data_IF_161258973777
#
_entry.id   IF_161258973777
#
_cell.length_a   1.000
_cell.length_b   1.000
_cell.length_c   1.000
_cell.angle_alpha   90.00
_cell.angle_beta   90.00
_cell.angle_gamma   90.00
#
_symmetry.space_group_name_H-M   'P 1'
#
loop_
_entity.id
_entity.type
_entity.pdbx_description
1 polymer ?
#
# COMPACT_ATOMS: atom_id res chain seq x y z
N UNK A 1 -13.11 -5.26 27.81
CA UNK A 1 -12.10 -6.87 28.52
C UNK A 1 -11.08 -5.73 28.83
N UNK A 2 -10.19 -6.80 29.53
CA UNK A 2 -9.04 -6.21 30.20
C UNK A 2 -7.21 -7.22 29.53
N UNK A 3 -8.41 -8.08 28.51
CA UNK A 3 -7.38 -9.01 28.00
C UNK A 3 -6.29 -8.18 26.49
N UNK A 4 -5.32 -9.03 26.87
CA UNK A 4 -4.05 -8.64 26.23
C UNK A 4 -3.79 -10.17 25.67
N UNK A 5 -3.61 -9.94 23.94
CA UNK A 5 -2.81 -10.93 23.52
C UNK A 5 -1.47 -10.11 22.52
N UNK A 6 -0.50 -11.28 22.90
CA UNK A 6 0.78 -10.78 22.12
C UNK A 6 1.52 -11.87 20.97
N UNK A 7 1.44 -11.86 20.15
CA UNK A 7 1.89 -12.77 19.04
C UNK A 7 3.14 -12.57 18.82
N UNK A 8 4.44 -12.97 18.51
CA UNK A 8 5.68 -12.55 18.29
C UNK A 8 6.35 -14.04 17.75
N UNK A 9 6.91 -13.97 16.33
CA UNK A 9 7.39 -14.88 15.83
C UNK A 9 8.60 -14.39 15.11
N UNK A 10 9.77 -14.70 15.29
CA UNK A 10 11.39 -15.21 15.34
C UNK A 10 11.47 -15.20 13.34
N UNK A 11 10.39 -15.62 13.03
CA UNK A 11 10.91 -15.89 11.59
C UNK A 11 9.82 -15.63 10.74
N UNK A 12 9.23 -16.59 10.32
CA UNK A 12 8.02 -16.92 9.69
C UNK A 12 6.33 -16.64 10.20
N UNK A 13 5.55 -15.64 9.78
CA UNK A 13 4.10 -15.98 10.50
C UNK A 13 3.42 -15.84 9.31
N UNK A 14 2.68 -16.86 8.85
CA UNK A 14 1.64 -17.56 7.92
C UNK A 14 -0.33 -17.28 8.25
N UNK A 15 -0.63 -16.47 7.73
CA UNK A 15 -2.10 -16.67 7.97
C UNK A 15 -2.98 -16.53 7.09
N UNK A 16 -3.26 -18.22 6.91
CA UNK A 16 -4.00 -18.89 5.88
C UNK A 16 -5.59 -19.05 6.34
N UNK A 17 -6.48 -18.08 5.98
CA UNK A 17 -7.51 -18.20 5.71
C UNK A 17 -8.82 -19.08 5.04
N UNK A 18 -9.23 -20.08 4.81
CA UNK A 18 -10.05 -20.86 3.98
C UNK A 18 -11.48 -20.64 3.81
N UNK A 19 -12.12 -19.49 4.21
CA UNK A 19 -13.05 -18.78 3.76
C UNK A 19 -13.52 -17.62 3.99
N UNK A 20 -13.92 -17.40 5.36
CA UNK A 20 -13.99 -15.36 5.61
C UNK A 20 -12.78 -15.52 6.85
N UNK A 21 -12.51 -14.12 6.59
CA UNK A 21 -11.82 -13.26 7.44
C UNK A 21 -12.38 -12.00 7.67
N UNK A 22 -13.03 -11.91 9.29
CA UNK A 22 -13.64 -10.02 9.74
C UNK A 22 -12.67 -9.78 10.50
N UNK A 23 -12.34 -8.53 10.36
CA UNK A 23 -11.68 -8.40 10.87
C UNK A 23 -12.42 -6.85 12.11
N UNK A 24 -12.33 -6.22 13.02
CA UNK A 24 -12.78 -5.24 13.95
C UNK A 24 -11.84 -4.62 14.59
N UNK A 25 -11.48 -3.50 14.10
CA UNK A 25 -10.67 -2.19 15.20
C UNK A 25 -11.23 -1.61 16.15
N UNK A 26 -11.78 -1.91 17.22
CA UNK A 26 -12.49 -0.84 17.54
C UNK A 26 -11.68 0.62 18.42
N UNK A 27 -10.48 0.80 17.75
CA UNK A 27 -9.83 2.17 17.64
C UNK A 27 -8.70 2.06 16.57
N UNK A 28 -7.41 1.49 17.33
CA UNK A 28 -6.56 1.90 16.19
C UNK A 28 -5.85 0.47 15.68
N UNK A 29 -5.84 0.57 14.69
CA UNK A 29 -3.91 -0.46 13.99
C UNK A 29 -3.13 0.41 13.34
N UNK A 30 -2.03 -0.10 14.07
CA UNK A 30 -0.98 0.22 13.29
C UNK A 30 -0.07 -0.66 12.53
N UNK A 31 0.37 -0.42 11.43
CA UNK A 31 1.13 -1.57 10.34
C UNK A 31 2.30 -0.22 9.87
N UNK A 32 3.43 -1.37 9.95
CA UNK A 32 4.95 -0.94 10.31
C UNK A 32 5.96 -2.09 9.37
N UNK A 33 5.91 -2.09 8.29
CA UNK A 33 6.38 -2.70 7.59
C UNK A 33 7.86 -2.09 6.77
N UNK A 34 9.01 -3.03 7.62
CA UNK A 34 10.36 -2.85 7.50
C UNK A 34 11.32 -2.40 5.84
N UNK A 35 10.33 -3.46 4.72
CA UNK A 35 10.89 -3.81 4.02
C UNK A 35 9.45 -3.52 3.01
N UNK A 36 9.24 -4.55 1.66
CA UNK A 36 8.17 -4.08 0.51
C UNK A 36 6.70 -4.48 1.22
N UNK A 37 5.70 -4.04 0.58
CA UNK A 37 4.55 -5.10 1.34
C UNK A 37 3.67 -5.17 -0.02
N UNK A 38 3.46 -6.05 -0.51
CA UNK A 38 2.33 -6.07 -1.73
C UNK A 38 0.96 -7.03 -1.43
N UNK A 39 -0.24 -6.48 -2.08
CA UNK A 39 -1.18 -7.05 -1.86
C UNK A 39 -1.92 -7.13 -3.19
N UNK A 40 -2.36 -8.54 -3.38
CA UNK A 40 -3.62 -8.97 -4.53
C UNK A 40 -4.86 -8.89 -4.43
N UNK A 41 -5.78 -8.11 -4.89
CA UNK A 41 -7.14 -8.78 -4.46
C UNK A 41 -7.67 -9.15 -5.82
N UNK A 42 -8.14 -10.59 -5.73
CA UNK A 42 -8.43 -11.04 -7.21
C UNK A 42 -9.96 -10.96 -7.61
N UNK A 43 -10.32 -9.72 -6.86
CA UNK A 43 -11.77 -9.40 -7.27
C UNK A 43 -12.03 -7.68 -7.01
N UNK A 44 -13.08 -7.14 -6.16
CA UNK A 44 -12.87 -5.85 -5.84
C UNK A 44 -12.02 -5.64 -4.81
N UNK A 45 -11.89 -4.46 -4.52
CA UNK A 45 -11.57 -3.50 -3.70
C UNK A 45 -12.58 -2.25 -3.07
N UNK A 46 -13.02 -2.46 -1.91
CA UNK A 46 -13.88 -0.98 -1.58
C UNK A 46 -12.93 -0.24 -0.15
N UNK A 47 -13.23 0.85 -0.34
CA UNK A 47 -12.09 1.76 0.85
C UNK A 47 -12.71 2.66 0.86
N UNK A 48 -13.63 2.70 1.95
CA UNK A 48 -14.09 4.37 2.64
C UNK A 48 -12.92 5.00 3.83
N UNK A 49 -12.70 6.36 3.66
CA UNK A 49 -11.80 6.80 4.77
C UNK A 49 -12.76 7.77 4.95
N UNK A 50 -13.00 8.06 6.45
CA UNK A 50 -14.00 8.88 6.57
C UNK A 50 -13.53 10.25 6.94
N UNK A 51 -12.12 10.35 7.36
CA UNK A 51 -11.21 11.35 8.17
C UNK A 51 -10.15 11.68 6.51
N UNK A 52 -9.18 12.01 6.51
CA UNK A 52 -8.51 12.99 5.77
C UNK A 52 -7.76 11.54 5.58
N UNK A 53 -6.87 11.18 4.06
CA UNK A 53 -6.27 10.25 4.09
C UNK A 53 -4.78 11.14 3.36
N UNK A 54 -3.71 10.76 4.52
CA UNK A 54 -2.92 11.34 4.48
C UNK A 54 -1.81 10.53 3.69
N UNK A 55 -1.07 10.60 2.49
CA UNK A 55 0.02 10.33 2.18
C UNK A 55 1.06 10.90 1.32
N UNK A 56 2.35 10.02 1.75
CA UNK A 56 4.12 10.27 1.53
C UNK A 56 4.43 9.30 0.55
N UNK A 57 4.81 9.75 -0.85
CA UNK A 57 5.38 9.05 -1.77
C UNK A 57 7.01 9.52 -2.07
N UNK A 58 7.70 9.08 -1.38
CA UNK A 58 8.91 9.76 -1.34
C UNK A 58 9.82 9.15 -2.87
N UNK A 59 9.40 8.00 -3.55
CA UNK A 59 10.34 8.06 -4.78
C UNK A 59 8.56 8.07 -5.84
N UNK A 60 8.69 7.25 -6.73
CA UNK A 60 7.92 7.57 -7.83
C UNK A 60 6.11 6.42 -7.28
N UNK A 61 5.32 7.26 -7.72
CA UNK A 61 3.71 6.75 -7.44
C UNK A 61 3.93 6.05 -9.18
N UNK A 62 3.26 5.50 -9.22
CA UNK A 62 2.48 4.77 -11.03
C UNK A 62 1.27 4.41 -10.18
N UNK A 63 0.41 4.78 -11.48
CA UNK A 63 -0.88 4.60 -11.29
C UNK A 63 -1.09 3.81 -12.78
N UNK A 64 -2.16 2.72 -12.98
CA UNK A 64 -2.50 2.19 -14.03
C UNK A 64 -3.71 1.87 -14.03
N UNK A 65 -4.50 2.41 -14.73
CA UNK A 65 -6.13 2.20 -14.78
C UNK A 65 -6.36 1.81 -16.08
N UNK A 66 -6.83 0.21 -16.21
CA UNK A 66 -7.71 -0.46 -17.17
C UNK A 66 -8.41 0.06 -17.67
N UNK A 67 -9.46 0.26 -16.79
CA UNK A 67 -10.58 1.35 -17.39
C UNK A 67 -10.90 2.52 -17.17
N UNK A 68 -12.24 3.17 -16.94
CA UNK A 68 -12.01 4.35 -16.55
C UNK A 68 -11.97 5.28 -14.98
N UNK A 69 -10.73 6.09 -14.92
CA UNK A 69 -10.83 7.08 -13.73
C UNK A 69 -11.80 8.02 -13.61
N UNK A 70 -12.42 7.61 -12.51
CA UNK A 70 -13.65 8.51 -11.91
C UNK A 70 -12.54 9.79 -10.98
N UNK A 71 -12.53 10.99 -11.45
CA UNK A 71 -12.06 11.64 -9.94
C UNK A 71 -12.98 13.06 -9.72
N UNK A 72 -13.44 13.34 -8.76
CA UNK A 72 -14.54 13.99 -7.97
C UNK A 72 -13.87 14.33 -7.12
N UNK A 73 -13.23 15.93 -6.82
CA UNK A 73 -12.94 16.68 -5.18
C UNK A 73 -14.19 18.04 -5.33
N UNK A 74 -14.82 17.81 -3.97
CA UNK A 74 -15.46 18.96 -3.96
C UNK A 74 -14.91 20.48 -3.71
N UNK A 75 -13.80 21.04 -2.99
CA UNK A 75 -13.55 21.90 -3.05
C UNK A 75 -11.98 22.06 -4.06
N UNK A 76 -11.23 21.38 -4.41
CA UNK A 76 -9.99 21.83 -5.47
C UNK A 76 -9.22 20.72 -5.91
N UNK A 77 -8.60 20.31 -6.85
CA UNK A 77 -7.42 19.74 -7.53
C UNK A 77 -6.19 20.55 -7.82
N UNK A 78 -5.24 20.63 -6.99
CA UNK A 78 -4.38 21.37 -6.57
C UNK A 78 -3.14 20.45 -7.29
N UNK A 79 -2.13 20.56 -8.14
CA UNK A 79 -1.30 19.72 -9.11
C UNK A 79 -0.56 20.59 -9.32
N UNK A 80 1.02 20.20 -8.80
CA UNK A 80 2.29 20.58 -9.90
C UNK A 80 3.09 19.39 -9.81
N UNK A 81 3.83 20.02 -11.07
CA UNK A 81 5.03 18.75 -11.55
C UNK A 81 6.11 19.56 -11.72
N UNK A 82 7.42 19.33 -11.09
CA UNK A 82 8.38 19.58 -11.35
C UNK A 82 8.97 20.03 -13.04
N UNK A 83 8.23 19.18 -13.67
CA UNK A 83 8.98 19.47 -14.96
C UNK A 83 7.60 19.14 -15.78
N UNK A 84 6.87 18.65 -16.23
CA UNK A 84 6.01 18.34 -17.64
C UNK A 84 4.64 17.82 -16.74
N UNK A 85 3.11 18.08 -17.08
CA UNK A 85 2.07 17.67 -17.47
C UNK A 85 1.34 17.20 -18.08
N UNK A 86 1.42 16.22 -18.69
CA UNK A 86 1.04 15.52 -20.17
C UNK A 86 -0.30 15.03 -19.93
N UNK A 87 -0.68 15.88 -20.84
CA UNK A 87 -2.77 15.31 -20.71
C UNK A 87 -3.15 14.78 -22.41
N UNK A 88 -3.25 13.83 -22.57
CA UNK A 88 -3.45 13.57 -23.94
C UNK A 88 -4.82 12.29 -24.02
N UNK A 89 -5.86 12.98 -24.59
CA UNK A 89 -7.27 12.02 -24.75
C UNK A 89 -7.09 11.46 -26.47
N UNK A 90 -7.62 10.54 -26.40
CA UNK A 90 -7.60 10.16 -28.22
C UNK A 90 -9.09 10.52 -28.78
N UNK A 91 -10.26 11.19 -28.36
CA UNK A 91 -11.21 11.90 -28.91
C UNK A 91 -10.88 13.57 -28.47
N UNK A 92 -11.21 13.76 -26.67
CA UNK A 92 -11.84 14.84 -26.36
C UNK A 92 -11.33 15.50 -25.28
N UNK A 93 -10.42 16.64 -24.89
CA UNK A 93 -10.38 16.89 -23.66
C UNK A 93 -11.34 17.76 -23.93
N UNK A 94 -12.21 18.40 -22.46
CA UNK A 94 -13.25 19.27 -22.01
C UNK A 94 -12.92 19.92 -21.10
N UNK A 95 -12.60 20.85 -20.89
CA UNK A 95 -12.23 22.00 -20.02
C UNK A 95 -13.30 23.00 -19.64
N UNK A 96 -14.28 22.90 -18.51
CA UNK A 96 -15.30 24.03 -18.19
C UNK A 96 -14.89 24.35 -16.74
N UNK A 97 -15.33 25.89 -17.03
CA UNK A 97 -15.09 26.47 -15.84
C UNK A 97 -16.27 27.55 -15.07
N UNK A 98 -16.53 27.68 -14.70
CA UNK A 98 -17.71 28.43 -14.24
C UNK A 98 -17.82 30.33 -14.02
N UNK A 99 -16.57 30.91 -14.05
CA UNK A 99 -16.11 32.30 -14.01
C UNK A 99 -15.11 32.41 -15.20
N UNK A 100 -13.84 31.49 -15.23
CA UNK A 100 -12.49 31.87 -15.75
C UNK A 100 -11.89 30.81 -15.65
N UNK A 101 -11.03 30.53 -16.90
CA UNK A 101 -10.22 29.78 -17.20
C UNK A 101 -8.48 30.21 -17.94
N UNK A 102 -8.00 30.09 -17.36
CA UNK A 102 -6.09 30.99 -17.37
C UNK A 102 -5.40 30.08 -17.64
N UNK A 103 -4.45 30.43 -18.59
CA UNK A 103 -3.36 29.59 -18.97
C UNK A 103 -2.23 30.87 -19.08
N UNK A 104 -1.18 30.62 -17.78
CA UNK A 104 -0.23 31.24 -17.47
C UNK A 104 1.46 30.73 -17.96
N UNK A 105 2.24 31.29 -18.97
CA UNK A 105 3.73 30.72 -19.19
C UNK A 105 4.95 32.18 -19.29
N UNK A 106 5.44 32.46 -17.71
CA UNK A 106 6.12 33.58 -17.38
C UNK A 106 5.12 34.60 -17.83
N UNK A 107 5.67 35.54 -18.14
CA UNK A 107 4.34 36.86 -18.10
C UNK A 107 3.27 36.82 -19.12
N UNK A 108 2.97 35.69 -20.22
CA UNK A 108 2.06 35.74 -21.19
C UNK A 108 1.29 35.08 -20.33
N UNK A 109 -0.42 35.06 -20.73
CA UNK A 109 -1.36 34.42 -20.64
C UNK A 109 -2.46 34.36 -21.67
N UNK A 110 -3.23 33.54 -21.62
CA UNK A 110 -4.21 33.32 -21.72
C UNK A 110 -5.83 33.21 -20.95
N UNK A 111 -6.47 33.91 -21.56
CA UNK A 111 -7.35 34.11 -20.08
C UNK A 111 -8.86 33.77 -20.92
N UNK A 112 -9.79 33.07 -20.27
CA UNK A 112 -11.40 33.22 -20.87
C UNK A 112 -12.20 33.48 -19.45
N UNK A 113 -13.22 34.63 -19.66
CA UNK A 113 -13.84 34.84 -18.88
C UNK A 113 -15.28 35.32 -19.52
N UNK A 114 -16.31 35.54 -18.63
CA UNK A 114 -17.56 36.42 -19.06
C UNK A 114 -17.35 37.48 -19.82
N UNK A 115 -15.78 38.35 -20.28
CA UNK A 115 -15.72 39.24 -21.29
C UNK A 115 -14.83 39.06 -22.31
N UNK A 116 -15.17 37.57 -22.65
CA UNK A 116 -14.81 36.45 -24.00
C UNK A 116 -12.99 35.88 -23.63
N UNK A 117 -11.95 36.31 -24.66
CA UNK A 117 -10.73 35.34 -24.97
C UNK A 117 -9.76 36.58 -25.16
N UNK A 118 -9.01 36.83 -23.49
CA UNK A 118 -8.03 37.80 -23.58
C UNK A 118 -6.41 36.97 -23.82
N UNK A 119 -5.66 37.31 -24.61
CA UNK A 119 -4.45 37.30 -24.83
C UNK A 119 -3.62 38.01 -24.69
N UNK A 120 -2.71 38.33 -23.29
CA UNK A 120 -1.39 38.75 -23.34
C UNK A 120 0.08 38.74 -22.94
N UNK A 121 0.87 39.45 -23.49
CA UNK A 121 2.65 38.72 -23.15
C UNK A 121 3.50 40.37 -23.66
N UNK A 122 5.13 39.81 -23.37
CA UNK A 122 5.75 41.05 -24.09
C UNK A 122 6.01 41.08 -25.33
N UNK A 123 5.78 39.72 -26.22
CA UNK A 123 6.03 39.37 -27.52
C UNK A 123 4.65 39.62 -28.48
N UNK A 124 4.73 39.92 -29.62
CA UNK A 124 4.12 39.53 -30.75
C UNK A 124 3.31 38.54 -30.81
N UNK A 125 1.76 38.31 -30.64
CA UNK A 125 1.26 37.15 -30.36
C UNK A 125 1.11 36.88 -32.00
N UNK A 126 2.02 35.43 -32.35
CA UNK A 126 1.97 34.78 -33.43
C UNK A 126 0.59 33.69 -33.81
N UNK A 127 0.05 34.09 -34.30
CA UNK A 127 -1.71 32.99 -34.83
C UNK A 127 -1.06 32.56 -36.56
N UNK A 128 -0.99 31.15 -36.19
CA UNK A 128 -1.02 30.65 -37.70
C UNK A 128 0.63 29.92 -38.04
N UNK A 129 0.95 29.57 -36.72
CA UNK A 129 3.13 29.76 -37.28
C UNK A 129 3.41 28.28 -37.85
N UNK A 130 2.24 27.52 -38.41
CA UNK A 130 2.55 26.84 -39.66
C UNK A 130 3.73 25.20 -38.41
N UNK A 131 3.95 25.36 -37.82
CA UNK A 131 5.25 24.51 -36.98
C UNK A 131 4.81 23.72 -36.02
N UNK A 132 5.57 22.31 -35.95
CA UNK A 132 5.10 20.95 -35.29
C UNK A 132 5.42 21.32 -33.91
N UNK A 133 4.31 21.22 -32.95
CA UNK A 133 4.59 21.31 -31.42
C UNK A 133 5.59 20.27 -30.74
N UNK A 134 6.50 20.02 -30.01
CA UNK A 134 7.27 18.46 -29.84
C UNK A 134 6.26 17.76 -28.91
N UNK A 135 6.35 16.75 -29.11
CA UNK A 135 5.32 15.76 -28.38
C UNK A 135 5.88 15.74 -26.89
N UNK A 136 4.73 16.07 -26.14
CA UNK A 136 5.08 14.77 -24.50
C UNK A 136 5.38 14.29 -24.34
N UNK A 137 5.93 13.70 -22.85
CA UNK A 137 6.40 12.19 -22.71
C UNK A 137 5.39 11.55 -22.69
N UNK A 138 5.19 10.30 -23.35
CA UNK A 138 4.02 9.30 -22.78
C UNK A 138 4.48 8.63 -21.69
N UNK A 139 3.12 8.64 -20.77
CA UNK A 139 3.27 7.85 -19.55
C UNK A 139 3.47 6.72 -19.39
N UNK A 140 4.65 5.55 -19.04
CA UNK A 140 5.23 4.29 -18.88
C UNK A 140 4.95 3.87 -17.35
N UNK A 141 4.24 3.88 -16.97
CA UNK A 141 4.14 3.94 -15.10
C UNK A 141 4.48 1.93 -15.48
N UNK A 142 4.90 1.98 -13.92
CA UNK A 142 5.27 0.58 -13.68
C UNK A 142 4.25 -0.52 -13.08
N UNK A 143 4.02 -1.63 -13.16
CA UNK A 143 2.94 -2.72 -12.85
C UNK A 143 3.61 -2.95 -11.72
N UNK A 144 2.85 -3.65 -10.68
CA UNK A 144 3.09 -4.13 -9.62
C UNK A 144 3.91 -5.53 -9.14
N UNK A 145 4.55 -5.73 -8.54
CA UNK A 145 5.12 -7.01 -8.36
C UNK A 145 4.54 -7.80 -7.84
N UNK A 146 4.94 -9.33 -8.01
CA UNK A 146 3.85 -10.42 -7.98
C UNK A 146 3.85 -10.77 -6.35
N UNK A 147 3.02 -11.24 -5.72
CA UNK A 147 2.56 -11.34 -3.94
C UNK A 147 3.49 -13.14 -4.31
N UNK A 148 3.61 -12.94 -3.01
CA UNK A 148 4.52 -14.25 -2.73
C UNK A 148 3.45 -15.51 -1.90
N UNK A 149 3.26 -16.44 -2.98
CA UNK A 149 2.17 -17.97 -2.85
C UNK A 149 3.14 -18.67 -0.95
N UNK A 150 1.61 -19.02 -0.26
CA UNK A 150 2.01 -19.25 1.08
C UNK A 150 1.85 -20.80 0.73
N UNK A 151 2.57 -21.74 1.11
CA UNK A 151 2.59 -23.18 0.98
C UNK A 151 0.92 -23.63 1.75
N UNK A 152 0.21 -23.83 1.58
CA UNK A 152 -1.11 -25.07 2.36
C UNK A 152 -1.44 -25.95 1.83
N UNK A 153 -0.93 -26.85 1.55
CA UNK A 153 -0.19 -28.52 1.56
C UNK A 153 -1.41 -29.13 2.75
N UNK A 154 -1.55 -28.29 3.71
CA UNK A 154 -2.16 -29.33 4.74
C UNK A 154 -2.55 -28.28 5.98
N UNK A 155 -3.75 -28.24 6.51
CA UNK A 155 -4.60 -27.56 7.62
C UNK A 155 -3.38 -27.91 8.91
N UNK A 156 -3.33 -26.80 9.75
CA UNK A 156 -2.95 -27.37 11.10
C UNK A 156 -3.99 -28.18 11.84
N UNK A 157 -3.40 -28.89 13.09
CA UNK A 157 -4.69 -29.50 13.93
C UNK A 157 -5.38 -28.71 14.27
N UNK A 158 -6.65 -29.12 14.82
CA UNK A 158 -7.36 -28.30 15.71
C UNK A 158 -6.82 -27.73 17.10
N UNK A 159 -7.41 -26.59 17.07
CA UNK A 159 -7.10 -25.97 18.59
C UNK A 159 -7.32 -26.47 19.46
N UNK A 160 -8.36 -27.36 20.17
CA UNK A 160 -8.90 -28.01 20.67
C UNK A 160 -7.93 -29.26 21.42
N UNK A 161 -7.82 -30.35 20.08
CA UNK A 161 -6.67 -31.21 19.58
C UNK A 161 -5.34 -30.59 20.41
N UNK A 162 -4.86 -29.61 20.13
CA UNK A 162 -3.45 -29.33 20.54
C UNK A 162 -3.76 -28.99 22.24
N UNK A 163 -4.63 -28.23 22.57
CA UNK A 163 -4.85 -27.78 23.85
C UNK A 163 -4.86 -28.95 24.80
N UNK A 164 -5.35 -30.35 24.25
CA UNK A 164 -5.78 -31.28 24.87
C UNK A 164 -4.40 -32.12 25.30
N UNK A 165 -3.30 -31.55 24.35
CA UNK A 165 -2.05 -32.61 24.62
C UNK A 165 -1.59 -31.98 25.45
N UNK A 166 -0.69 -32.89 26.18
CA UNK A 166 0.21 -32.39 27.26
C UNK A 166 1.30 -31.54 27.15
N UNK A 167 1.41 -31.09 25.49
CA UNK A 167 2.86 -30.81 25.13
C UNK A 167 2.24 -29.11 24.86
N UNK A 168 3.53 -28.10 25.05
CA UNK A 168 3.07 -26.69 24.72
C UNK A 168 2.74 -26.40 23.40
N UNK A 169 2.17 -25.22 23.03
CA UNK A 169 1.42 -25.35 21.95
C UNK A 169 2.29 -24.63 21.22
N UNK A 170 3.50 -23.99 21.51
CA UNK A 170 4.54 -23.37 21.34
C UNK A 170 5.59 -24.32 21.00
N UNK A 171 6.49 -24.82 20.02
CA UNK A 171 7.22 -25.53 20.47
C UNK A 171 8.69 -24.98 21.23
N UNK A 172 8.64 -24.99 22.66
CA UNK A 172 10.09 -23.98 23.30
C UNK A 172 10.84 -24.69 23.25
N UNK A 173 11.45 -26.22 22.15
CA UNK A 173 12.46 -26.76 22.70
C UNK A 173 13.31 -26.70 21.32
N UNK A 174 14.18 -26.01 20.88
CA UNK A 174 15.09 -26.41 19.71
C UNK A 174 15.88 -27.35 19.95
N UNK A 175 15.79 -28.69 20.39
CA UNK A 175 16.26 -29.80 20.96
C UNK A 175 17.03 -30.44 19.51
N UNK A 176 18.28 -30.30 19.76
CA UNK A 176 18.91 -30.85 18.50
C UNK A 176 18.92 -32.50 18.19
N UNK A 177 18.65 -33.12 16.63
CA UNK A 177 18.34 -34.36 16.54
C UNK A 177 19.27 -35.58 17.31
N UNK A 178 18.90 -35.68 18.12
CA UNK A 178 19.59 -36.91 18.75
C UNK A 178 20.32 -36.29 20.36
N UNK A 179 20.04 -35.44 20.48
CA UNK A 179 20.88 -34.19 21.36
C UNK A 179 19.77 -34.47 22.74
N UNK A 180 20.30 -33.89 23.79
CA UNK A 180 19.70 -33.86 25.29
C UNK A 180 19.15 -32.58 25.52
N UNK A 181 18.04 -32.29 26.40
CA UNK A 181 17.97 -30.67 26.58
C UNK A 181 18.59 -30.02 27.18
N UNK A 182 20.00 -30.42 27.16
CA UNK A 182 21.29 -29.67 27.76
C UNK A 182 21.93 -28.76 26.82
N UNK A 183 21.46 -29.76 25.28
CA UNK A 183 22.14 -29.37 23.94
C UNK A 183 21.62 -28.21 23.07
N UNK A 184 19.83 -27.89 24.05
CA UNK A 184 19.03 -26.75 23.35
C UNK A 184 20.30 -25.65 23.24
N UNK A 185 20.25 -24.97 22.20
CA UNK A 185 20.92 -23.37 22.02
C UNK A 185 20.23 -22.16 22.52
N UNK A 186 19.06 -22.60 22.96
CA UNK A 186 18.26 -21.27 23.45
C UNK A 186 19.28 -21.09 25.00
N UNK A 187 19.00 -19.72 25.30
CA UNK A 187 19.84 -19.28 26.17
C UNK A 187 18.71 -19.40 27.59
N UNK A 188 17.35 -19.48 27.36
CA UNK A 188 16.03 -19.56 28.50
C UNK A 188 15.44 -20.70 27.95
N UNK A 189 16.24 -22.28 28.14
CA UNK A 189 15.69 -23.08 27.62
C UNK A 189 15.05 -23.89 29.03
N UNK A 190 13.34 -24.05 28.91
CA UNK A 190 12.63 -24.38 30.02
C UNK A 190 12.65 -26.07 30.47
N UNK A 191 12.99 -26.83 29.65
CA UNK A 191 13.71 -28.23 29.07
C UNK A 191 14.84 -28.19 29.99
N UNK A 192 15.94 -27.53 30.04
CA UNK A 192 17.26 -27.29 30.74
C UNK A 192 17.29 -27.08 32.07
N UNK A 193 16.22 -26.38 32.08
CA UNK A 193 15.58 -25.65 33.59
C UNK A 193 15.01 -26.78 34.46
N UNK A 194 14.23 -27.48 34.01
CA UNK A 194 13.44 -28.19 34.73
C UNK A 194 14.21 -29.74 35.34
N UNK A 195 14.83 -30.02 34.09
CA UNK A 195 15.91 -31.17 34.53
C UNK A 195 17.16 -30.82 35.80
N UNK A 196 17.46 -29.52 35.45
CA UNK A 196 18.65 -29.46 36.76
C UNK A 196 17.27 -28.77 38.24
N UNK A 197 16.64 -28.73 38.34
CA UNK A 197 15.34 -28.92 39.13
C UNK A 197 14.99 -30.23 39.93
N UNK A 198 15.34 -31.17 38.88
CA UNK A 198 15.05 -32.61 39.41
C UNK A 198 15.93 -33.38 40.09
N UNK A 199 17.34 -32.93 39.80
CA UNK A 199 18.22 -33.63 40.18
C UNK A 199 18.90 -33.19 41.75
N UNK A 200 17.48 -31.99 42.63
CA UNK A 200 17.61 -31.81 43.90
C UNK A 200 16.97 -32.72 44.55
N UNK A 201 16.61 -33.87 44.64
CA UNK A 201 16.19 -34.72 45.78
C UNK A 201 16.37 -35.67 46.24
#
# INVERSE_FOLDING_TARGET
GQEHIYIHAQRDWDQIVKHDQTINVGHERHDRVEANSYSEFGAEEHRTVKGARLTEVKRSDHLTVGGTQHIRVADGLLAEAGQEIYIRAGNNVVIEAGLEITFKAGDSFIKIDASGITVDGPQVVRLDSGGKLPDGTAPTPRLPGRVQRVDDSAPGQLLMQRLSGSGPIIELCQKPKGGTPANCPLADCGCRKALQSGARR
#
